data_IF_773103346703
#
_entry.id   IF_773103346703
#
_cell.length_a   1.000
_cell.length_b   1.000
_cell.length_c   1.000
_cell.angle_alpha   90.00
_cell.angle_beta   90.00
_cell.angle_gamma   90.00
#
_symmetry.space_group_name_H-M   'P 1'
#
loop_
_entity.id
_entity.type
_entity.pdbx_description
1 polymer ?
#
# COMPACT_ATOMS: atom_id res chain seq x y z
N UNK A 1 0.85 52.61 5.47
CA UNK A 1 1.32 52.78 3.88
C UNK A 1 1.29 51.15 2.86
N UNK A 2 0.70 51.62 1.82
CA UNK A 2 0.70 50.05 0.93
C UNK A 2 1.82 50.65 -0.06
N UNK A 3 2.20 49.38 -0.43
CA UNK A 3 3.29 48.87 -1.98
C UNK A 3 2.32 47.54 -2.62
N UNK A 4 1.82 48.10 -3.48
CA UNK A 4 1.88 46.90 -4.77
C UNK A 4 2.95 47.00 -5.54
N UNK A 5 3.11 46.10 -6.28
CA UNK A 5 3.84 45.63 -7.32
C UNK A 5 2.85 45.02 -8.29
N UNK A 6 2.93 45.50 -9.41
CA UNK A 6 1.81 45.44 -10.71
C UNK A 6 2.55 44.13 -11.71
N UNK A 7 1.47 43.28 -12.36
CA UNK A 7 1.71 42.61 -13.59
C UNK A 7 2.89 43.08 -14.48
N UNK A 8 3.30 42.10 -15.43
CA UNK A 8 3.46 42.27 -16.71
C UNK A 8 3.13 40.40 -17.28
N UNK A 9 2.49 40.72 -18.42
CA UNK A 9 2.04 39.88 -19.35
C UNK A 9 2.74 39.87 -20.65
N UNK A 10 4.12 38.89 -20.79
CA UNK A 10 4.28 38.70 -22.69
C UNK A 10 3.86 37.52 -23.06
N UNK A 11 3.25 37.81 -23.63
CA UNK A 11 2.20 36.83 -25.36
C UNK A 11 3.45 36.67 -26.12
N UNK A 12 3.87 35.44 -26.32
CA UNK A 12 4.91 35.08 -28.06
C UNK A 12 3.75 33.89 -28.54
N UNK A 13 3.16 34.49 -29.53
CA UNK A 13 2.55 33.43 -30.36
C UNK A 13 3.78 33.31 -31.77
N UNK A 14 4.22 32.09 -32.13
CA UNK A 14 5.06 31.88 -33.32
C UNK A 14 3.65 30.65 -34.07
N UNK A 15 3.65 30.89 -35.18
CA UNK A 15 3.01 29.74 -36.10
C UNK A 15 3.85 30.35 -37.30
N UNK A 16 3.99 29.28 -38.69
CA UNK A 16 4.15 29.01 -39.49
C UNK A 16 5.03 27.72 -39.84
N UNK A 17 4.27 26.37 -40.01
CA UNK A 17 3.56 25.97 -41.48
C UNK A 17 4.16 25.50 -42.52
N UNK A 18 4.11 24.03 -42.60
CA UNK A 18 4.04 22.74 -43.61
C UNK A 18 5.35 22.48 -44.95
N UNK A 19 5.46 21.39 -44.61
CA UNK A 19 5.55 21.11 -46.03
C UNK A 19 5.41 19.21 -46.36
N UNK A 20 4.24 18.64 -46.55
CA UNK A 20 4.11 17.20 -47.23
C UNK A 20 4.94 16.50 -48.36
N UNK A 21 4.71 15.65 -48.11
CA UNK A 21 5.71 14.65 -49.28
C UNK A 21 5.64 13.16 -48.87
N UNK A 22 5.64 12.22 -49.52
CA UNK A 22 4.25 12.38 -50.74
C UNK A 22 4.08 10.46 -50.75
N UNK A 23 2.79 10.33 -51.31
CA UNK A 23 2.17 8.54 -51.17
C UNK A 23 2.94 8.64 -53.09
N UNK A 24 3.32 7.35 -53.30
CA UNK A 24 3.79 6.99 -54.70
C UNK A 24 3.06 5.14 -55.01
N UNK A 25 2.46 4.83 -55.67
CA UNK A 25 1.54 3.98 -55.59
C UNK A 25 2.17 2.87 -57.46
N UNK A 26 2.05 1.54 -57.05
CA UNK A 26 2.38 0.65 -58.08
C UNK A 26 1.45 0.98 -59.24
N UNK A 27 1.48 0.40 -60.99
CA UNK A 27 1.64 -1.38 -61.05
C UNK A 27 1.66 -1.89 -61.88
N UNK A 28 1.42 -2.57 -62.36
CA UNK A 28 1.76 -3.94 -63.71
C UNK A 28 2.87 -4.34 -64.16
N UNK A 29 3.27 -5.44 -64.76
CA UNK A 29 2.63 -6.52 -64.78
C UNK A 29 3.87 -7.93 -65.66
N UNK A 30 2.98 -8.82 -65.52
CA UNK A 30 3.50 -10.29 -66.25
C UNK A 30 4.33 -11.67 -66.48
N UNK A 31 3.87 -12.41 -65.95
CA UNK A 31 4.03 -13.76 -66.41
C UNK A 31 5.54 -14.51 -66.91
N UNK A 32 6.01 -15.88 -66.58
CA UNK A 32 5.47 -16.74 -67.11
C UNK A 32 6.49 -17.77 -66.32
N UNK A 33 5.45 -19.06 -65.62
CA UNK A 33 6.02 -20.21 -65.56
C UNK A 33 7.31 -21.05 -66.68
N UNK A 34 7.79 -21.81 -66.34
CA UNK A 34 8.14 -23.22 -66.29
C UNK A 34 8.28 -23.93 -65.50
N UNK A 35 7.47 -25.65 -64.84
CA UNK A 35 8.39 -26.35 -63.62
C UNK A 35 9.36 -26.77 -64.29
N UNK A 36 9.84 -27.27 -63.09
CA UNK A 36 11.18 -28.39 -62.72
C UNK A 36 11.84 -28.89 -61.58
N UNK A 37 11.18 -30.25 -61.39
CA UNK A 37 11.71 -31.09 -60.10
C UNK A 37 12.85 -30.88 -59.21
N UNK A 38 12.17 -31.23 -58.25
CA UNK A 38 13.15 -32.08 -57.36
C UNK A 38 14.57 -32.29 -57.10
N UNK A 39 14.92 -31.16 -55.92
CA UNK A 39 15.94 -31.92 -54.70
C UNK A 39 16.13 -31.12 -53.76
N UNK A 40 16.04 -32.03 -52.70
CA UNK A 40 16.43 -31.10 -51.03
C UNK A 40 17.95 -30.71 -50.99
N UNK A 41 17.84 -29.37 -50.60
CA UNK A 41 19.38 -28.65 -50.05
C UNK A 41 19.16 -27.84 -49.22
N UNK A 42 19.54 -28.82 -48.01
CA UNK A 42 19.90 -28.29 -46.20
C UNK A 42 20.58 -26.84 -46.90
N UNK A 43 20.25 -25.73 -46.14
CA UNK A 43 20.38 -24.16 -45.39
C UNK A 43 19.85 -24.84 -44.36
N UNK A 44 21.05 -24.16 -43.44
CA UNK A 44 21.11 -23.67 -41.72
C UNK A 44 20.74 -22.60 -41.59
N UNK A 45 19.33 -22.24 -41.12
CA UNK A 45 19.26 -20.61 -40.87
C UNK A 45 19.67 -21.04 -39.49
N UNK A 46 20.39 -19.60 -38.94
CA UNK A 46 20.60 -19.45 -37.56
C UNK A 46 19.47 -19.74 -36.50
N UNK A 47 19.91 -19.94 -36.01
CA UNK A 47 18.96 -20.36 -34.40
C UNK A 47 18.90 -19.22 -34.21
N UNK A 48 17.83 -18.24 -33.77
CA UNK A 48 17.51 -17.33 -33.10
C UNK A 48 17.21 -18.29 -31.75
N UNK A 49 18.39 -18.55 -30.55
CA UNK A 49 18.35 -18.79 -29.20
C UNK A 49 16.76 -18.01 -29.21
N UNK A 50 15.95 -18.88 -28.12
CA UNK A 50 14.47 -17.71 -27.62
C UNK A 50 15.28 -17.12 -26.49
N UNK A 51 15.02 -16.08 -26.73
CA UNK A 51 14.88 -15.49 -25.23
C UNK A 51 14.06 -16.04 -24.48
N UNK A 52 14.41 -16.31 -22.96
CA UNK A 52 13.33 -16.46 -22.24
C UNK A 52 12.32 -15.37 -22.55
N UNK A 53 10.71 -15.31 -22.67
CA UNK A 53 9.90 -14.83 -22.55
C UNK A 53 9.66 -14.82 -21.62
N UNK A 54 9.97 -13.30 -20.33
CA UNK A 54 10.01 -13.68 -19.55
C UNK A 54 8.04 -13.71 -18.65
N UNK A 55 8.59 -14.35 -17.85
CA UNK A 55 6.76 -14.99 -17.73
C UNK A 55 6.32 -13.53 -17.37
N UNK A 56 4.47 -13.20 -17.89
CA UNK A 56 4.40 -11.57 -17.31
C UNK A 56 3.76 -12.02 -15.76
N UNK A 57 5.04 -10.72 -15.04
CA UNK A 57 4.93 -10.89 -13.73
C UNK A 57 3.27 -10.26 -13.37
N UNK A 58 2.50 -10.95 -12.50
CA UNK A 58 0.92 -10.85 -12.38
C UNK A 58 1.25 -10.35 -10.75
N UNK A 59 0.82 -8.43 -11.49
CA UNK A 59 1.10 -7.23 -10.42
C UNK A 59 -0.50 -7.79 -9.53
N UNK A 60 -0.48 -6.96 -8.43
CA UNK A 60 -1.88 -6.87 -7.45
C UNK A 60 -2.00 -5.42 -7.22
N UNK A 61 -3.17 -4.92 -7.20
CA UNK A 61 -3.67 -3.72 -7.13
C UNK A 61 -5.14 -3.46 -6.15
N UNK A 62 -5.40 -2.67 -5.42
CA UNK A 62 -6.61 -2.22 -4.61
C UNK A 62 -6.87 -0.85 -5.47
N UNK A 63 -8.14 -0.35 -5.14
CA UNK A 63 -8.37 1.30 -5.91
C UNK A 63 -9.96 1.18 -5.76
N UNK A 64 -10.40 1.93 -6.40
CA UNK A 64 -12.19 1.97 -6.91
C UNK A 64 -12.54 2.52 -8.08
N UNK A 65 -13.38 1.80 -8.83
CA UNK A 65 -13.94 1.22 -9.73
C UNK A 65 -14.38 2.73 -9.76
N UNK A 66 -14.23 2.97 -11.55
CA UNK A 66 -15.08 4.30 -11.49
C UNK A 66 -15.84 4.40 -12.84
N UNK A 67 -15.90 3.29 -13.77
CA UNK A 67 -16.81 2.71 -14.62
C UNK A 67 -15.78 2.00 -15.84
N UNK A 68 -16.44 1.72 -16.56
CA UNK A 68 -16.41 1.51 -18.23
C UNK A 68 -15.97 2.35 -18.89
N UNK A 69 -14.93 3.01 -19.55
CA UNK A 69 -14.53 3.75 -20.90
C UNK A 69 -15.18 3.24 -22.00
N UNK A 70 -14.92 1.56 -22.15
CA UNK A 70 -15.49 1.30 -23.70
C UNK A 70 -15.60 0.14 -22.89
N UNK A 71 -16.62 -0.72 -24.50
CA UNK A 71 -16.29 -2.36 -23.55
C UNK A 71 -15.68 -3.43 -23.45
N UNK A 72 -14.19 -2.90 -23.83
CA UNK A 72 -13.00 -3.31 -23.22
C UNK A 72 -11.97 -2.91 -22.71
N UNK A 73 -12.46 -1.42 -21.75
CA UNK A 73 -12.00 -0.81 -20.99
C UNK A 73 -12.42 -0.57 -20.05
N UNK A 74 -11.69 -0.21 -18.44
CA UNK A 74 -12.58 0.07 -17.16
C UNK A 74 -11.25 1.11 -16.61
N UNK A 75 -11.73 1.34 -16.23
CA UNK A 75 -10.79 2.71 -15.25
C UNK A 75 -11.07 2.58 -13.90
N UNK A 76 -9.90 2.53 -12.76
CA UNK A 76 -9.91 2.41 -11.56
C UNK A 76 -8.81 3.39 -10.94
N UNK A 77 -9.06 4.16 -9.92
CA UNK A 77 -8.62 5.17 -9.20
C UNK A 77 -8.05 4.33 -8.04
N UNK A 78 -6.45 4.24 -8.59
CA UNK A 78 -5.66 4.17 -7.29
C UNK A 78 -4.49 5.35 -6.67
N UNK A 79 -4.38 5.27 -5.69
CA UNK A 79 -3.79 6.33 -4.80
C UNK A 79 -4.32 7.64 -5.68
N UNK A 80 -5.59 7.78 -5.92
CA UNK A 80 -6.25 9.26 -6.25
C UNK A 80 -5.91 9.53 -7.89
N UNK A 81 -5.30 8.88 -8.22
CA UNK A 81 -5.12 9.00 -9.96
C UNK A 81 -6.01 7.60 -10.64
N UNK A 82 -6.75 8.39 -11.69
CA UNK A 82 -7.32 7.09 -12.43
C UNK A 82 -6.37 6.26 -13.20
N UNK A 83 -6.91 5.04 -13.35
CA UNK A 83 -5.88 4.79 -14.65
C UNK A 83 -6.71 4.07 -15.20
N UNK A 84 -6.55 3.42 -16.08
CA UNK A 84 -7.14 2.61 -17.43
C UNK A 84 -6.70 1.15 -17.59
N UNK A 85 -7.63 0.36 -17.02
CA UNK A 85 -6.86 -1.23 -17.76
C UNK A 85 -8.20 -1.96 -18.86
N UNK A 86 -7.23 -2.40 -19.48
CA UNK A 86 -8.15 -3.25 -20.24
C UNK A 86 -8.48 -4.64 -19.82
N UNK A 87 -9.69 -5.07 -20.14
CA UNK A 87 -10.43 -6.64 -19.47
C UNK A 87 -9.69 -7.58 -20.09
N UNK A 88 -9.28 -8.86 -19.23
CA UNK A 88 -8.36 -10.03 -19.40
C UNK A 88 -9.94 -10.81 -19.74
N UNK A 89 -9.82 -11.82 -20.14
CA UNK A 89 -10.72 -12.81 -21.16
C UNK A 89 -11.83 -13.27 -19.49
N UNK A 90 -13.34 -13.64 -19.64
CA UNK A 90 -14.12 -13.67 -18.24
C UNK A 90 -14.43 -13.04 -17.69
N UNK A 91 -14.22 -11.67 -17.76
CA UNK A 91 -14.38 -10.31 -16.79
C UNK A 91 -15.67 -9.91 -16.58
N UNK A 92 -16.48 -9.94 -17.92
CA UNK A 92 -17.38 -9.05 -17.79
C UNK A 92 -18.35 -9.47 -17.15
N UNK A 93 -18.74 -10.29 -16.70
CA UNK A 93 -19.66 -11.14 -15.32
C UNK A 93 -19.13 -10.24 -14.14
N UNK A 94 -18.37 -9.96 -13.96
CA UNK A 94 -17.70 -9.74 -12.89
C UNK A 94 -17.85 -8.25 -12.57
N UNK A 95 -17.26 -7.39 -13.58
CA UNK A 95 -17.74 -6.14 -14.35
C UNK A 95 -19.35 -5.57 -14.34
N UNK A 96 -19.82 -6.66 -15.05
CA UNK A 96 -21.51 -6.03 -14.91
C UNK A 96 -22.11 -6.01 -13.69
N UNK A 97 -21.46 -6.62 -12.53
CA UNK A 97 -21.41 -6.68 -11.04
C UNK A 97 -21.03 -5.57 -10.47
N UNK A 98 -20.52 -4.34 -11.06
CA UNK A 98 -19.44 -3.66 -10.34
C UNK A 98 -20.71 -2.11 -10.61
N UNK A 99 -20.41 -1.26 -9.46
CA UNK A 99 -21.19 0.01 -9.79
C UNK A 99 -19.97 1.03 -9.55
N UNK A 100 -19.81 1.69 -10.47
CA UNK A 100 -18.88 2.75 -9.65
C UNK A 100 -19.07 3.67 -8.32
N UNK A 101 -17.87 3.95 -7.68
CA UNK A 101 -17.51 4.04 -6.71
C UNK A 101 -17.26 2.16 -6.04
N UNK A 102 -17.20 1.68 -6.54
CA UNK A 102 -17.13 0.28 -5.56
C UNK A 102 -15.65 -0.16 -5.42
N UNK A 103 -15.02 -0.42 -4.27
CA UNK A 103 -13.76 -0.60 -3.74
C UNK A 103 -13.43 -2.63 -4.09
N UNK A 104 -12.64 -2.23 -5.30
CA UNK A 104 -12.06 -3.27 -5.99
C UNK A 104 -10.44 -4.02 -5.70
N UNK A 105 -10.35 -5.16 -5.59
CA UNK A 105 -9.04 -5.58 -5.70
C UNK A 105 -8.87 -6.61 -7.09
N UNK A 106 -7.86 -6.41 -7.49
CA UNK A 106 -7.37 -6.74 -8.53
C UNK A 106 -5.95 -7.01 -9.12
N UNK A 107 -5.77 -8.20 -10.10
CA UNK A 107 -4.93 -8.10 -10.47
C UNK A 107 -4.34 -7.86 -12.20
N UNK A 108 -3.37 -7.60 -12.87
CA UNK A 108 -2.80 -7.15 -13.67
C UNK A 108 -1.47 -7.65 -14.17
N UNK A 109 -1.30 -7.54 -15.77
CA UNK A 109 -0.46 -7.41 -16.48
C UNK A 109 -0.08 -6.41 -17.26
N UNK A 110 1.41 -5.76 -17.27
CA UNK A 110 2.09 -4.54 -17.75
C UNK A 110 2.17 -5.70 -19.41
N UNK A 111 2.63 -4.31 -20.47
CA UNK A 111 2.72 -5.05 -21.43
C UNK A 111 3.50 -3.33 -22.23
N UNK A 112 4.39 -3.50 -23.00
CA UNK A 112 4.77 -2.00 -23.70
C UNK A 112 3.74 -2.22 -24.84
N UNK A 113 3.74 -0.84 -24.58
CA UNK A 113 3.13 -0.26 -26.11
C UNK A 113 4.00 -0.95 -27.71
N UNK A 114 3.75 -1.33 -28.50
CA UNK A 114 4.52 -1.38 -30.12
C UNK A 114 5.01 -0.02 -30.35
N UNK A 115 6.36 0.51 -30.40
CA UNK A 115 6.00 1.63 -31.14
C UNK A 115 6.82 2.14 -30.28
N UNK A 116 6.71 2.17 -28.74
CA UNK A 116 6.86 3.21 -27.90
C UNK A 116 6.43 2.54 -26.41
N UNK A 117 8.31 1.98 -25.68
CA UNK A 117 8.37 1.76 -24.67
C UNK A 117 8.49 2.44 -23.55
N UNK A 118 7.82 3.88 -24.09
CA UNK A 118 7.63 4.43 -22.27
C UNK A 118 6.21 3.95 -22.19
N UNK A 119 5.18 3.27 -22.82
CA UNK A 119 3.71 3.80 -22.71
C UNK A 119 3.70 2.33 -22.39
N UNK A 120 2.92 2.03 -21.32
CA UNK A 120 2.10 0.71 -20.95
C UNK A 120 0.84 0.30 -21.30
N UNK A 121 0.56 -0.88 -21.77
CA UNK A 121 -0.66 -1.30 -21.31
C UNK A 121 -1.19 -2.07 -20.25
N UNK A 122 -1.82 -2.32 -19.42
CA UNK A 122 -2.26 -2.70 -18.13
C UNK A 122 -3.54 -3.37 -18.44
N UNK A 123 -3.28 -4.81 -18.31
CA UNK A 123 -4.71 -5.82 -18.81
C UNK A 123 -5.00 -6.59 -17.28
N UNK A 124 -6.25 -6.06 -17.13
CA UNK A 124 -6.78 -7.12 -15.50
C UNK A 124 -6.98 -8.30 -16.21
N UNK A 125 -5.93 -9.17 -15.18
CA UNK A 125 -6.49 -10.66 -15.06
C UNK A 125 -7.54 -11.17 -14.10
N UNK A 126 -7.84 -10.55 -13.36
CA UNK A 126 -9.13 -10.66 -12.18
C UNK A 126 -8.99 -8.83 -11.60
N UNK A 127 -10.52 -9.33 -11.57
CA UNK A 127 -11.29 -7.99 -10.45
C UNK A 127 -12.39 -8.52 -9.89
N UNK A 128 -12.87 -8.22 -8.60
CA UNK A 128 -13.05 -8.30 -7.85
C UNK A 128 -13.79 -7.67 -6.85
N UNK A 129 -15.01 -7.13 -6.51
CA UNK A 129 -15.77 -6.14 -5.48
C UNK A 129 -15.20 -6.60 -4.34
N UNK A 130 -14.79 -5.29 -3.64
CA UNK A 130 -14.22 -5.57 -2.35
C UNK A 130 -15.40 -5.05 -1.18
N UNK A 131 -16.82 -5.27 -0.69
CA UNK A 131 -17.26 -5.05 0.22
C UNK A 131 -16.82 -3.59 0.55
N UNK A 132 -17.47 -2.26 0.37
CA UNK A 132 -17.03 -0.88 0.36
C UNK A 132 -17.80 -1.42 2.30
N UNK A 133 -16.85 -0.35 2.71
CA UNK A 133 -16.90 -0.36 4.35
C UNK A 133 -18.47 0.51 4.37
N UNK A 134 -19.60 -0.15 4.79
CA UNK A 134 -21.06 0.76 4.78
C UNK A 134 -20.43 1.96 5.92
N UNK A 135 -21.31 2.95 5.51
CA UNK A 135 -20.85 4.25 6.26
C UNK A 135 -21.04 3.51 7.67
N UNK A 136 -20.90 3.38 8.59
CA UNK A 136 -20.87 2.78 10.22
C UNK A 136 -20.26 3.78 10.98
N UNK A 137 -21.78 5.07 11.01
CA UNK A 137 -21.31 6.07 12.25
C UNK A 137 -21.35 5.66 13.58
N UNK A 138 -20.38 4.60 13.69
CA UNK A 138 -19.88 4.51 14.80
C UNK A 138 -18.52 5.64 15.39
N UNK A 139 -19.00 7.15 15.92
CA UNK A 139 -17.78 7.97 16.85
C UNK A 139 -17.63 6.58 17.67
N UNK A 140 -15.92 6.95 17.66
CA UNK A 140 -15.19 5.83 18.25
C UNK A 140 -15.29 5.92 19.44
N UNK A 141 -16.06 5.42 20.68
CA UNK A 141 -16.06 5.42 22.08
C UNK A 141 -15.45 3.56 21.97
N UNK A 142 -14.16 3.53 22.54
CA UNK A 142 -13.76 2.54 23.04
C UNK A 142 -14.23 1.68 23.95
N UNK A 143 -15.01 0.53 22.80
CA UNK A 143 -15.49 -0.18 23.85
C UNK A 143 -15.74 -1.81 22.69
N UNK A 144 -14.88 -2.65 23.10
CA UNK A 144 -14.30 -3.70 22.49
C UNK A 144 -15.91 -4.55 22.37
N UNK A 145 -16.40 -4.72 21.53
CA UNK A 145 -16.91 -6.18 20.48
C UNK A 145 -16.15 -7.23 20.49
N UNK A 146 -15.89 -7.96 21.55
CA UNK A 146 -14.95 -9.36 21.85
C UNK A 146 -15.87 -10.88 21.29
N UNK A 147 -15.82 -10.96 19.94
CA UNK A 147 -16.30 -12.28 19.16
C UNK A 147 -17.06 -12.36 17.97
N UNK A 148 -17.43 -11.03 17.69
CA UNK A 148 -17.54 -11.00 16.40
C UNK A 148 -16.54 -10.55 15.04
N UNK A 149 -16.56 -11.80 14.02
CA UNK A 149 -15.47 -11.67 12.47
C UNK A 149 -15.10 -9.88 12.51
N UNK A 150 -13.96 -9.59 13.03
CA UNK A 150 -13.22 -8.55 12.82
C UNK A 150 -13.55 -7.76 11.12
N UNK A 151 -14.03 -6.43 10.85
CA UNK A 151 -14.32 -5.94 9.51
C UNK A 151 -12.79 -5.77 9.09
N UNK A 152 -12.73 -6.20 7.52
CA UNK A 152 -11.60 -5.95 6.93
C UNK A 152 -10.79 -4.39 7.31
N UNK A 153 -11.22 -3.59 7.16
CA UNK A 153 -10.87 -2.20 7.04
C UNK A 153 -11.99 -1.48 8.38
N UNK A 154 -11.61 -0.41 9.04
CA UNK A 154 -12.01 0.59 10.42
C UNK A 154 -11.39 1.75 9.94
N UNK A 155 -12.35 2.97 10.43
CA UNK A 155 -11.90 4.59 10.12
C UNK A 155 -11.54 4.95 11.50
N UNK A 156 -10.50 5.36 12.23
CA UNK A 156 -10.03 6.15 13.16
C UNK A 156 -9.84 7.41 13.06
N UNK A 157 -10.20 8.21 14.18
CA UNK A 157 -9.76 9.83 14.35
C UNK A 157 -8.75 10.17 14.80
N UNK A 158 -7.59 10.04 14.50
CA UNK A 158 -5.81 10.50 14.43
C UNK A 158 -5.95 12.04 14.53
N UNK A 159 -5.19 12.41 15.64
CA UNK A 159 -4.41 14.38 15.48
C UNK A 159 -2.69 13.50 14.58
N UNK A 160 -2.63 14.24 13.74
CA UNK A 160 -1.65 14.50 12.64
C UNK A 160 -1.35 16.18 12.90
N UNK A 161 -0.52 16.04 12.76
CA UNK A 161 0.25 17.85 13.09
C UNK A 161 -0.80 18.70 13.73
N UNK A 162 -1.40 17.95 15.05
CA UNK A 162 -2.23 19.21 15.76
C UNK A 162 -3.51 19.15 15.18
N UNK A 163 -3.60 18.60 14.15
CA UNK A 163 -5.12 18.26 13.57
C UNK A 163 -5.86 16.80 13.29
N UNK A 164 -7.13 16.99 13.73
CA UNK A 164 -7.74 15.98 13.94
C UNK A 164 -8.12 14.89 12.32
N UNK A 165 -7.81 14.07 12.10
CA UNK A 165 -8.09 13.71 11.00
C UNK A 165 -8.61 12.00 10.55
N UNK A 166 -9.13 11.87 9.96
CA UNK A 166 -10.20 10.46 9.50
C UNK A 166 -9.02 9.85 8.76
N UNK A 167 -8.56 8.37 9.04
CA UNK A 167 -7.86 7.51 8.54
C UNK A 167 -8.42 6.17 8.69
N UNK A 168 -8.16 5.58 8.00
CA UNK A 168 -8.56 4.11 7.14
C UNK A 168 -7.41 3.12 7.33
N UNK A 169 -7.57 2.47 8.10
CA UNK A 169 -6.67 0.98 8.70
C UNK A 169 -7.02 -0.47 7.92
N UNK A 170 -6.32 -1.22 7.85
CA UNK A 170 -6.85 -2.44 7.12
C UNK A 170 -6.07 -3.30 8.26
N UNK A 171 -7.44 -4.59 8.23
CA UNK A 171 -6.98 -5.22 9.25
C UNK A 171 -6.16 -6.24 8.69
N UNK A 172 -4.75 -6.62 9.59
CA UNK A 172 -3.59 -7.27 9.54
C UNK A 172 -3.40 -8.51 10.74
N UNK A 173 -3.32 -9.76 10.47
CA UNK A 173 -2.79 -10.86 11.14
C UNK A 173 -1.33 -11.24 11.77
N UNK A 174 -0.74 -11.02 12.53
CA UNK A 174 0.63 -11.63 12.67
C UNK A 174 0.75 -12.70 13.26
N UNK A 175 1.36 -13.29 13.83
CA UNK A 175 1.77 -14.48 14.71
C UNK A 175 0.85 -14.55 16.15
N UNK A 176 -0.53 -15.24 16.14
CA UNK A 176 -1.15 -15.18 17.33
C UNK A 176 -2.13 -14.00 17.28
N UNK A 177 -1.80 -12.65 16.78
CA UNK A 177 -2.48 -11.28 17.01
C UNK A 177 -3.16 -10.95 15.59
N UNK A 178 -3.98 -10.16 15.65
CA UNK A 178 -4.46 -9.01 15.06
C UNK A 178 -4.33 -7.95 15.26
N UNK A 179 -4.35 -6.78 14.24
CA UNK A 179 -4.26 -5.06 14.55
C UNK A 179 -4.97 -4.72 13.29
N UNK A 180 -5.36 -3.81 13.24
CA UNK A 180 -5.54 -2.37 12.05
C UNK A 180 -4.20 -1.96 11.77
N UNK A 181 -3.69 -1.72 10.46
CA UNK A 181 -2.72 -1.74 10.38
C UNK A 181 -3.02 -0.46 9.29
N UNK A 182 -2.25 1.00 9.17
CA UNK A 182 -2.18 2.25 8.16
C UNK A 182 -1.45 2.02 7.01
N UNK A 183 -1.95 2.84 5.96
CA UNK A 183 -0.97 2.53 4.26
C UNK A 183 0.24 3.08 4.67
N UNK A 184 0.45 3.94 5.70
CA UNK A 184 2.09 4.12 5.64
C UNK A 184 2.96 3.31 6.05
N UNK A 185 2.02 2.06 6.37
CA UNK A 185 2.88 1.09 7.21
C UNK A 185 2.36 -0.47 6.81
N UNK A 186 3.20 -1.14 6.75
CA UNK A 186 3.19 -2.43 7.04
C UNK A 186 3.50 -3.24 7.81
N UNK A 187 2.72 -4.79 7.93
CA UNK A 187 2.82 -5.80 8.53
C UNK A 187 3.86 -6.78 8.24
N UNK A 188 4.70 -7.01 8.73
CA UNK A 188 6.15 -8.45 8.45
C UNK A 188 5.97 -9.47 9.50
N UNK A 189 5.07 -10.42 9.19
CA UNK A 189 4.28 -11.64 9.90
C UNK A 189 5.26 -12.35 10.53
N UNK A 190 6.75 -12.38 10.06
CA UNK A 190 7.69 -13.46 10.04
C UNK A 190 8.48 -13.05 10.76
N UNK A 191 8.74 -11.55 10.98
CA UNK A 191 9.65 -10.64 12.36
C UNK A 191 8.34 -10.40 13.17
N UNK A 192 6.91 -10.47 12.96
CA UNK A 192 6.12 -10.23 14.46
C UNK A 192 6.64 -8.84 14.39
N UNK A 193 6.63 -7.86 13.42
CA UNK A 193 6.95 -6.41 12.98
C UNK A 193 6.39 -5.47 12.47
N UNK A 194 5.52 -4.15 12.94
CA UNK A 194 4.94 -3.14 11.96
C UNK A 194 5.89 -2.14 11.47
N UNK A 195 6.29 -1.73 10.44
CA UNK A 195 7.21 -0.43 10.50
C UNK A 195 6.90 0.16 9.15
N UNK A 196 7.35 1.67 9.06
CA UNK A 196 6.14 2.21 7.76
C UNK A 196 7.12 1.89 6.53
N UNK A 197 6.70 2.06 5.87
CA UNK A 197 6.90 1.42 4.25
C UNK A 197 8.23 2.51 3.62
N UNK A 198 8.14 3.71 4.31
CA UNK A 198 9.45 4.48 3.61
C UNK A 198 10.61 4.88 4.19
N UNK A 199 10.53 3.69 5.89
CA UNK A 199 11.76 4.16 6.62
C UNK A 199 11.60 2.64 7.46
N UNK A 200 11.86 1.28 6.91
CA UNK A 200 11.69 0.60 8.04
C UNK A 200 12.24 0.38 9.68
N UNK A 201 13.32 1.10 9.41
CA UNK A 201 14.02 1.64 10.85
C UNK A 201 13.09 2.44 11.62
N UNK A 202 11.54 2.65 11.45
CA UNK A 202 10.93 3.16 12.32
C UNK A 202 9.72 1.92 12.40
N UNK A 203 9.57 1.29 13.29
CA UNK A 203 8.71 -0.07 13.91
C UNK A 203 8.34 -0.30 15.23
N UNK A 204 7.33 -1.31 15.24
CA UNK A 204 6.98 -1.73 16.66
C UNK A 204 7.25 -3.54 16.39
N UNK A 205 8.19 -4.08 17.29
CA UNK A 205 7.81 -5.83 17.47
C UNK A 205 6.82 -6.28 18.44
N UNK A 206 6.25 -7.06 18.01
CA UNK A 206 5.29 -7.12 18.76
C UNK A 206 5.21 -8.97 19.20
N UNK A 207 5.18 -8.99 20.60
CA UNK A 207 5.29 -10.40 21.20
C UNK A 207 4.03 -10.59 22.53
N UNK A 208 3.07 -11.54 21.56
CA UNK A 208 2.11 -12.21 22.72
C UNK A 208 2.37 -13.12 24.27
N UNK A 209 1.91 -11.83 25.19
CA UNK A 209 2.30 -12.58 26.77
C UNK A 209 1.55 -13.38 26.61
N UNK A 210 1.85 -14.86 27.84
CA UNK A 210 1.25 -15.83 28.11
C UNK A 210 0.34 -14.65 29.42
N UNK A 211 -0.93 -15.70 29.72
CA UNK A 211 -1.91 -14.91 30.29
C UNK A 211 -1.82 -14.41 31.68
N UNK A 212 -0.58 -15.64 32.70
CA UNK A 212 -0.42 -15.16 33.82
C UNK A 212 1.05 -14.14 34.18
N UNK A 213 1.15 -13.63 32.90
CA UNK A 213 2.65 -12.67 32.28
C UNK A 213 2.80 -12.05 34.10
N UNK A 214 3.93 -11.53 34.21
CA UNK A 214 4.45 -10.98 35.90
C UNK A 214 4.58 -9.06 35.41
N UNK A 215 3.53 -8.12 35.72
CA UNK A 215 4.32 -6.75 35.18
C UNK A 215 5.60 -6.28 35.63
N UNK A 216 5.63 -6.44 37.03
CA UNK A 216 6.80 -6.29 37.35
C UNK A 216 8.47 -7.41 36.99
N UNK A 217 8.45 -7.89 36.33
CA UNK A 217 9.65 -8.81 35.56
C UNK A 217 9.47 -8.14 34.15
N UNK A 218 8.53 -8.11 33.58
CA UNK A 218 8.73 -7.51 32.76
C UNK A 218 8.98 -5.67 32.38
N UNK A 219 8.91 -5.55 33.57
CA UNK A 219 9.17 -3.78 33.99
C UNK A 219 11.39 -3.98 33.99
N UNK A 220 11.47 -4.73 34.71
CA UNK A 220 12.80 -5.02 34.89
C UNK A 220 13.29 -5.32 33.45
N UNK A 221 12.97 -6.06 32.58
CA UNK A 221 13.14 -6.93 31.43
C UNK A 221 13.12 -5.67 30.28
N UNK A 222 12.32 -4.72 30.42
CA UNK A 222 12.37 -3.08 29.57
C UNK A 222 13.32 -2.36 30.27
N UNK A 223 13.75 -2.09 31.24
CA UNK A 223 14.50 -1.42 31.98
C UNK A 223 16.09 -2.19 31.60
N UNK A 224 16.20 -2.82 31.20
CA UNK A 224 17.34 -3.93 31.08
C UNK A 224 17.81 -3.12 29.45
N UNK A 225 16.44 -3.71 28.67
CA UNK A 225 16.58 -3.72 27.16
C UNK A 225 16.83 -2.26 26.60
N UNK A 226 16.55 -1.21 27.71
CA UNK A 226 16.31 0.00 26.53
C UNK A 226 17.94 0.89 27.57
N UNK A 227 18.68 0.08 28.55
CA UNK A 227 19.42 0.60 29.32
C UNK A 227 20.56 1.12 28.66
N UNK A 228 21.08 0.51 27.18
CA UNK A 228 21.95 0.69 26.15
C UNK A 228 21.56 2.17 25.54
N UNK A 229 20.16 2.08 25.33
CA UNK A 229 19.91 3.53 24.56
C UNK A 229 20.05 5.11 24.93
N UNK A 230 19.74 4.85 26.70
CA UNK A 230 19.41 5.95 27.80
C UNK A 230 19.34 5.67 29.02
N UNK A 231 19.00 7.01 29.46
CA UNK A 231 18.21 6.83 30.91
C UNK A 231 16.58 6.62 30.68
N UNK A 232 16.32 5.00 31.14
CA UNK A 232 15.13 4.85 31.22
C UNK A 232 14.06 5.53 32.10
N UNK A 233 12.94 5.87 31.68
CA UNK A 233 12.04 6.76 31.63
C UNK A 233 10.63 5.83 32.20
N UNK A 234 9.76 5.35 33.09
CA UNK A 234 8.90 4.99 33.36
C UNK A 234 7.61 5.83 33.17
N UNK A 235 6.45 5.86 32.18
CA UNK A 235 5.80 7.24 32.11
C UNK A 235 4.42 7.21 32.82
N UNK A 236 3.93 8.10 33.79
CA UNK A 236 2.52 7.78 34.48
C UNK A 236 1.43 8.18 33.32
N UNK A 237 0.56 7.08 33.49
CA UNK A 237 -0.99 7.05 33.03
C UNK A 237 -1.33 8.69 32.30
N UNK A 238 -0.74 9.39 33.41
CA UNK A 238 -1.13 10.93 32.39
C UNK A 238 -0.17 11.48 31.17
N UNK A 239 1.08 10.74 31.43
CA UNK A 239 2.02 11.07 30.25
C UNK A 239 1.91 9.96 29.07
N UNK A 240 1.26 9.31 29.09
CA UNK A 240 1.08 8.15 28.25
C UNK A 240 -0.20 8.65 27.00
N UNK A 241 0.63 8.38 25.33
CA UNK A 241 -0.37 8.78 24.71
C UNK A 241 -1.35 8.52 24.93
N UNK A 242 -2.61 8.84 24.60
CA UNK A 242 -4.13 8.83 24.35
C UNK A 242 -4.51 7.71 23.74
N UNK A 243 -3.96 7.99 22.41
CA UNK A 243 -4.04 6.66 21.36
C UNK A 243 -3.77 5.35 21.32
N UNK A 244 -3.13 5.28 23.13
CA UNK A 244 -2.74 4.07 23.62
C UNK A 244 -2.80 3.74 25.28
N UNK A 245 -4.05 3.57 25.02
CA UNK A 245 -5.14 3.76 26.40
C UNK A 245 -5.14 2.28 27.32
N UNK A 246 -4.64 1.47 26.59
CA UNK A 246 -4.52 0.17 26.92
C UNK A 246 -3.46 -0.35 27.66
N UNK A 247 -2.37 0.71 27.64
CA UNK A 247 -0.77 0.28 28.37
C UNK A 247 -0.95 -0.03 29.84
N UNK A 248 -0.36 -1.07 29.78
CA UNK A 248 0.19 -1.47 31.65
C UNK A 248 1.11 -1.20 32.25
N UNK A 249 2.18 -0.65 31.13
CA UNK A 249 3.64 -0.39 31.28
C UNK A 249 3.72 0.58 29.85
N UNK A 250 4.92 1.65 29.94
CA UNK A 250 5.37 2.39 29.21
C UNK A 250 6.63 2.63 29.53
N UNK A 251 7.23 2.45 29.01
CA UNK A 251 8.82 2.96 29.40
C UNK A 251 9.55 2.95 28.24
N UNK A 252 10.55 4.42 28.12
CA UNK A 252 10.59 5.10 27.08
C UNK A 252 12.48 5.23 27.33
N UNK A 253 13.35 5.19 26.29
CA UNK A 253 15.00 5.74 26.84
C UNK A 253 14.82 6.20 25.56
N UNK A 254 15.33 7.59 25.61
CA UNK A 254 15.72 8.44 24.57
C UNK A 254 17.71 9.04 24.67
N UNK A 255 18.14 8.28 23.22
CA UNK A 255 19.58 8.88 23.00
C UNK A 255 19.62 9.48 22.08
N UNK A 256 20.62 9.44 21.47
CA UNK A 256 20.99 11.33 20.14
C UNK A 256 20.72 10.51 19.15
N UNK A 257 20.75 9.07 18.77
CA UNK A 257 19.89 8.90 17.35
C UNK A 257 18.42 8.44 17.44
N UNK A 258 17.99 7.91 18.71
CA UNK A 258 16.84 7.16 18.53
C UNK A 258 15.90 7.22 19.68
N UNK A 259 14.95 7.29 19.73
CA UNK A 259 14.23 6.49 20.82
C UNK A 259 13.85 4.90 21.16
N UNK A 260 13.82 4.87 21.59
CA UNK A 260 13.26 3.17 22.12
C UNK A 260 12.21 3.23 23.29
N UNK A 261 10.68 2.04 22.81
CA UNK A 261 10.25 2.02 24.22
C UNK A 261 9.96 0.63 24.13
N UNK A 262 9.40 0.05 25.58
CA UNK A 262 8.97 -0.92 25.98
C UNK A 262 7.64 -0.86 26.50
N UNK A 263 6.82 -1.49 26.00
CA UNK A 263 5.37 -1.22 26.29
C UNK A 263 4.70 -2.21 26.66
N UNK A 264 3.86 -2.36 27.76
CA UNK A 264 2.84 -3.30 27.67
C UNK A 264 1.77 -3.49 27.07
N UNK A 265 0.85 -3.44 26.31
CA UNK A 265 -0.75 -3.40 25.58
C UNK A 265 -1.51 -4.77 26.94
N UNK A 266 -2.66 -4.73 27.29
CA UNK A 266 -3.61 -5.58 27.71
C UNK A 266 -4.61 -5.26 27.02
N UNK A 267 -5.20 -6.08 27.07
CA UNK A 267 -7.31 -6.14 26.21
C UNK A 267 -7.74 -7.36 26.90
N UNK A 268 -8.69 -7.15 26.68
CA UNK A 268 -10.04 -8.61 27.19
C UNK A 268 -9.57 -9.63 26.30
N UNK A 269 -8.55 -9.62 25.05
CA UNK A 269 -8.14 -10.74 24.29
C UNK A 269 -6.47 -11.26 24.63
N UNK A 270 -5.93 -10.64 25.68
CA UNK A 270 -4.71 -11.07 25.83
C UNK A 270 -3.51 -9.75 25.95
N UNK A 271 -2.64 -10.49 26.76
CA UNK A 271 -1.19 -9.32 26.74
C UNK A 271 -0.25 -8.81 25.85
N UNK A 272 0.15 -8.24 25.12
CA UNK A 272 1.50 -7.99 24.38
C UNK A 272 2.48 -7.00 25.06
N UNK A 273 3.71 -7.83 24.45
CA UNK A 273 4.78 -6.92 24.95
C UNK A 273 4.96 -6.36 23.54
N UNK A 274 4.99 -4.87 23.24
CA UNK A 274 5.58 -4.26 22.32
C UNK A 274 6.90 -3.18 22.57
N UNK A 275 7.71 -3.46 21.58
CA UNK A 275 9.34 -2.81 21.35
C UNK A 275 9.36 -2.11 19.91
N UNK A 276 9.11 -0.42 20.41
CA UNK A 276 9.00 0.35 19.59
C UNK A 276 10.44 1.06 19.00
N UNK A 277 10.89 1.27 18.51
CA UNK A 277 12.03 1.41 17.56
C UNK A 277 11.76 3.11 17.23
N UNK A 278 12.49 3.95 17.02
CA UNK A 278 11.57 5.68 16.52
C UNK A 278 13.15 6.77 16.60
N UNK A 279 13.66 5.82 15.14
CA UNK A 279 15.30 7.18 15.06
C UNK A 279 14.80 8.48 15.04
N UNK A 280 15.71 9.28 15.59
CA UNK A 280 15.76 10.66 15.00
C UNK A 280 15.60 10.87 13.31
N UNK A 281 14.47 11.96 12.79
CA UNK A 281 14.40 12.38 11.47
C UNK A 281 13.08 12.69 11.05
N UNK A 282 12.97 12.63 9.90
CA UNK A 282 11.67 13.71 9.15
C UNK A 282 10.63 12.70 9.14
N UNK A 283 11.14 11.12 9.02
CA UNK A 283 9.92 10.24 8.74
C UNK A 283 9.31 10.06 9.96
N UNK A 284 9.71 10.69 11.49
CA UNK A 284 9.00 10.52 12.57
C UNK A 284 7.37 10.79 12.81
N UNK A 285 7.37 11.53 11.59
CA UNK A 285 6.25 12.85 12.03
C UNK A 285 4.99 12.01 11.40
N UNK A 286 4.22 12.05 12.25
CA UNK A 286 2.98 10.94 12.31
C UNK A 286 2.98 9.26 12.73
N UNK A 287 4.05 8.77 12.57
CA UNK A 287 4.23 7.64 12.96
C UNK A 287 3.96 7.09 14.44
N UNK A 288 4.06 7.90 15.25
CA UNK A 288 3.87 7.53 16.89
C UNK A 288 2.20 7.34 16.42
N UNK A 289 1.81 8.31 15.78
CA UNK A 289 -0.02 8.57 15.98
C UNK A 289 -0.71 7.07 15.04
N UNK A 290 0.49 7.18 14.38
CA UNK A 290 -0.82 5.47 13.58
C UNK A 290 0.07 3.96 14.18
N UNK A 291 1.05 4.54 14.84
CA UNK A 291 1.23 2.55 15.48
C UNK A 291 1.34 2.40 16.41
N UNK A 292 0.51 3.89 17.63
CA UNK A 292 -0.17 3.86 18.78
C UNK A 292 -1.41 3.15 18.56
N UNK A 293 -1.98 3.78 17.37
CA UNK A 293 -3.53 3.98 17.48
C UNK A 293 -3.67 2.38 16.58
N UNK A 294 -2.71 1.78 15.92
CA UNK A 294 -2.85 0.24 15.20
C UNK A 294 -2.29 -0.56 16.30
N UNK A 295 -1.38 -0.24 17.58
CA UNK A 295 -1.55 -1.28 19.25
C UNK A 295 -2.58 -1.28 19.79
N UNK A 296 -2.90 -0.35 20.10
CA UNK A 296 -4.66 -0.21 20.82
C UNK A 296 -5.66 -0.84 20.03
N UNK A 297 -5.83 -1.33 18.78
CA UNK A 297 -6.36 -2.01 18.38
C UNK A 297 -5.94 -3.74 18.26
N UNK A 298 -4.91 -3.61 18.58
CA UNK A 298 -4.16 -5.21 18.97
C UNK A 298 -5.34 -6.26 19.59
N UNK A 299 -5.72 -7.73 19.06
CA UNK A 299 -6.09 -8.67 19.70
C UNK A 299 -5.31 -9.81 19.58
N UNK A 300 -5.40 -11.14 20.54
CA UNK A 300 -5.31 -12.24 20.25
C UNK A 300 -6.00 -12.86 19.61
N UNK A 301 -5.42 -13.19 18.59
CA UNK A 301 -6.21 -14.75 17.51
C UNK A 301 -6.64 -16.04 18.49
N UNK A 302 -7.79 -16.31 18.55
CA UNK A 302 -8.58 -17.39 18.56
C UNK A 302 -7.50 -18.70 18.72
#
# INVERSE_FOLDING_TARGET
>A
MKKQNTFSIILLTVVAVLALSACGTKPQTNNTAPQGSDQPQTQQQPQVKPEPIAEPEVKKGTGVYNGAADPHTVEIETNGEAQSFQLGEGLDTVIAGLKEGDTVAFEYNEKAVEGDATAKQLTLTKIQKTEAATDGNQNGSSGQAVGGERSKTQTFELTLEGKKEKQTATLAKGEGYSLYVFDPMSLFPDQNRVALAVDDNYYAEITKLPSDFNLDELQKEGEKDLASIGKVQKLDKAAVPQALSSSRLFLQASGSKMTQQYIVVENKTGGFIVKVNIPQGEPAEGFESFIYTSLESLQANK
#
